data_IF_676042631413
#
_entry.id   IF_676042631413
#
_cell.length_a   1.000
_cell.length_b   1.000
_cell.length_c   1.000
_cell.angle_alpha   90.00
_cell.angle_beta   90.00
_cell.angle_gamma   90.00
#
_symmetry.space_group_name_H-M   'P 1'
#
loop_
_entity.id
_entity.type
_entity.pdbx_description
1 polymer ?
#
# COMPACT_ATOMS: atom_id res chain seq x y z
N UNK A 1 2.63 18.25 2.62
CA UNK A 1 2.69 16.98 2.47
C UNK A 1 1.63 16.86 0.88
N UNK A 2 2.97 15.97 0.12
CA UNK A 2 2.13 16.05 -1.65
C UNK A 2 0.47 15.79 -1.09
N UNK A 3 -0.82 15.87 -2.18
CA UNK A 3 -1.76 16.32 -2.41
C UNK A 3 -2.44 14.85 -2.30
N UNK A 4 -3.19 14.74 -1.40
CA UNK A 4 -3.83 13.36 -1.49
C UNK A 4 -4.76 13.27 -2.95
N UNK A 5 -4.26 11.98 -3.84
CA UNK A 5 -5.17 11.54 -4.93
C UNK A 5 -6.40 10.65 -4.91
N UNK A 6 -7.65 10.89 -5.07
CA UNK A 6 -8.80 9.77 -4.84
C UNK A 6 -8.84 9.44 -6.30
N UNK A 7 -9.04 8.76 -7.02
CA UNK A 7 -9.71 8.60 -8.03
C UNK A 7 -10.48 6.75 -8.38
N UNK A 8 -11.67 7.13 -8.55
CA UNK A 8 -12.83 6.05 -8.79
C UNK A 8 -12.86 5.44 -10.21
N UNK A 9 -12.84 4.19 -10.48
CA UNK A 9 -13.58 3.67 -11.67
C UNK A 9 -14.19 2.34 -11.83
N UNK A 10 -15.61 2.45 -11.90
CA UNK A 10 -16.51 1.16 -11.23
C UNK A 10 -16.50 0.90 -10.22
N UNK A 11 -16.18 -0.34 -9.73
CA UNK A 11 -16.22 -0.94 -8.01
C UNK A 11 -15.01 -0.49 -7.44
N UNK A 12 -13.85 0.13 -8.75
CA UNK A 12 -12.67 0.56 -7.67
C UNK A 12 -11.86 1.51 -7.81
N UNK A 13 -11.57 1.77 -6.35
CA UNK A 13 -11.20 3.15 -6.03
C UNK A 13 -9.39 3.14 -5.93
N UNK A 14 -8.66 4.27 -6.65
CA UNK A 14 -6.99 4.03 -5.92
C UNK A 14 -6.90 5.49 -5.72
N UNK A 15 -6.26 5.17 -4.35
CA UNK A 15 -6.28 6.17 -3.54
C UNK A 15 -4.39 6.48 -2.77
N UNK A 16 -3.85 7.48 -2.87
CA UNK A 16 -2.57 7.96 -2.30
C UNK A 16 -2.41 8.49 -0.92
N UNK A 17 -3.40 8.03 -0.32
CA UNK A 17 -3.57 8.10 1.12
C UNK A 17 -2.49 7.21 2.10
N UNK A 18 -1.25 7.62 2.23
CA UNK A 18 -1.02 6.27 3.31
C UNK A 18 -1.74 5.92 4.61
N UNK A 19 -2.72 6.37 5.08
CA UNK A 19 -4.12 6.11 5.91
C UNK A 19 -4.61 4.86 6.06
N UNK A 20 -4.78 4.85 4.38
CA UNK A 20 -5.88 3.91 3.86
C UNK A 20 -4.73 2.39 3.69
N UNK A 21 -3.39 2.35 3.57
CA UNK A 21 -3.18 1.44 3.32
C UNK A 21 -3.00 0.07 4.80
N UNK A 22 -3.45 -0.89 4.26
CA UNK A 22 -3.31 -2.58 5.11
C UNK A 22 -1.54 -2.68 4.92
N UNK A 23 -1.17 -1.66 6.15
CA UNK A 23 0.51 -1.93 5.93
C UNK A 23 1.28 -3.72 6.24
N UNK A 24 -0.11 -4.08 7.52
CA UNK A 24 0.45 -5.83 7.75
C UNK A 24 0.45 -6.43 6.32
N UNK A 25 -0.85 -6.61 5.90
CA UNK A 25 -0.74 -7.48 4.49
C UNK A 25 0.43 -6.77 3.68
N UNK A 26 0.79 -5.62 2.92
CA UNK A 26 1.64 -5.51 2.62
C UNK A 26 3.14 -6.33 2.91
N UNK A 27 3.13 -5.84 4.34
CA UNK A 27 5.05 -6.27 4.84
C UNK A 27 4.57 -8.05 4.61
N UNK A 28 3.61 -8.68 4.93
CA UNK A 28 3.28 -9.66 4.78
C UNK A 28 3.78 -10.48 3.42
N UNK A 29 2.67 -9.92 2.40
CA UNK A 29 2.94 -10.19 0.96
C UNK A 29 4.93 -10.01 0.70
N UNK A 30 4.94 -9.28 0.99
CA UNK A 30 6.88 -8.33 0.83
C UNK A 30 7.46 -9.85 0.81
N UNK A 31 7.28 -10.13 2.61
CA UNK A 31 8.35 -11.27 3.21
C UNK A 31 8.07 -12.03 2.16
N UNK A 32 7.15 -12.85 1.68
CA UNK A 32 7.21 -14.19 0.91
C UNK A 32 7.63 -13.65 -1.00
N UNK A 33 7.62 -12.53 -1.15
CA UNK A 33 7.96 -12.17 -2.31
C UNK A 33 9.56 -12.46 -2.46
N UNK A 34 9.99 -13.14 -3.76
CA UNK A 34 11.52 -13.60 -3.62
C UNK A 34 12.29 -12.35 -3.63
N UNK A 35 11.94 -11.17 -4.08
CA UNK A 35 13.28 -9.99 -3.94
C UNK A 35 13.09 -9.47 -2.82
N UNK A 36 12.14 -9.56 -1.91
CA UNK A 36 11.96 -8.95 -0.25
C UNK A 36 11.55 -10.44 0.83
N UNK A 37 12.05 -11.48 0.58
CA UNK A 37 12.66 -12.42 1.17
C UNK A 37 13.19 -12.14 2.44
N UNK A 38 13.02 -12.12 3.66
CA UNK A 38 13.49 -11.59 4.86
C UNK A 38 13.65 -10.12 5.15
N UNK A 39 12.90 -9.40 4.80
CA UNK A 39 13.29 -7.84 4.81
C UNK A 39 12.57 -7.71 6.09
N UNK A 40 12.66 -6.93 6.85
CA UNK A 40 12.06 -6.57 8.31
C UNK A 40 10.83 -5.68 8.02
N UNK A 41 10.02 -5.58 8.60
CA UNK A 41 8.39 -5.09 9.04
C UNK A 41 8.76 -3.87 8.84
N UNK A 42 9.83 -3.11 9.38
CA UNK A 42 9.82 -1.57 9.92
C UNK A 42 10.99 -1.38 8.76
N UNK A 43 11.34 -2.11 7.91
CA UNK A 43 11.73 -1.80 6.32
C UNK A 43 11.24 -1.49 5.48
N UNK A 44 9.58 -1.98 5.48
CA UNK A 44 8.83 -1.38 4.89
C UNK A 44 7.53 -0.54 5.33
N UNK A 45 7.50 -0.36 6.02
CA UNK A 45 6.61 1.24 7.21
C UNK A 45 7.40 2.14 6.72
N UNK A 46 9.27 2.48 7.13
CA UNK A 46 9.89 3.35 6.36
C UNK A 46 9.64 3.40 5.33
N UNK A 47 9.70 2.43 4.14
CA UNK A 47 9.46 2.75 2.79
C UNK A 47 8.12 3.72 2.56
N UNK A 48 6.99 2.78 3.04
CA UNK A 48 5.77 3.60 2.49
C UNK A 48 5.26 4.83 3.54
N UNK A 49 6.32 4.96 4.66
CA UNK A 49 6.05 6.77 4.84
C UNK A 49 7.32 7.55 3.94
N UNK A 50 7.85 7.42 3.17
CA UNK A 50 8.81 8.15 2.76
C UNK A 50 8.53 7.45 0.84
N UNK A 51 7.70 7.37 0.48
CA UNK A 51 7.54 7.26 -0.98
C UNK A 51 5.69 7.21 -1.58
N UNK A 52 5.49 8.01 -2.88
CA UNK A 52 4.46 7.97 -3.22
C UNK A 52 3.73 7.02 -2.99
N UNK A 53 2.67 6.45 -2.45
CA UNK A 53 2.00 4.85 -2.32
C UNK A 53 0.79 5.32 -3.80
N UNK A 54 0.36 4.11 -3.67
CA UNK A 54 -1.54 4.02 -4.90
C UNK A 54 -1.27 2.49 -4.16
N UNK A 55 -2.57 2.42 -3.26
CA UNK A 55 -3.34 1.60 -2.91
C UNK A 55 -4.84 1.45 -3.90
N UNK A 56 -4.82 0.41 -4.36
CA UNK A 56 -5.74 -0.37 -5.29
C UNK A 56 -6.75 -0.92 -4.15
N UNK A 57 -7.91 -0.66 -3.79
CA UNK A 57 -8.97 -0.78 -3.47
C UNK A 57 -10.48 -1.51 -4.24
N UNK A 58 -10.68 -2.40 -3.66
CA UNK A 58 -12.31 -2.99 -4.13
C UNK A 58 -13.48 -2.38 -3.06
N UNK A 59 -14.22 -1.71 -2.97
CA UNK A 59 -15.23 -0.53 -1.70
C UNK A 59 -13.83 -0.40 -0.51
N UNK A 60 -13.96 -1.24 0.24
CA UNK A 60 -13.09 -0.67 1.67
C UNK A 60 -11.61 -1.52 1.40
N UNK A 61 -11.81 -2.83 0.72
CA UNK A 61 -10.83 -4.24 0.82
C UNK A 61 -9.53 -3.71 -0.12
N UNK A 62 -8.31 -2.93 0.70
CA UNK A 62 -7.07 -3.08 -0.26
C UNK A 62 -6.96 -4.45 -1.05
N UNK A 63 -6.54 -3.95 -2.36
CA UNK A 63 -6.42 -5.32 -3.49
C UNK A 63 -5.32 -5.34 -4.26
N UNK A 64 -4.32 -4.29 -4.23
CA UNK A 64 -3.35 -3.78 -4.74
C UNK A 64 -2.76 -2.49 -4.13
#
# INVERSE_FOLDING_TARGET
MPQKIEVKKDNFTISTDPARLDTEAIADMLTRAYWAKGRPRERTERALANSLVFGIYDGEKQVG
#
